data_IF_201018999331
#
_entry.id   IF_201018999331
#
_cell.length_a   1.000
_cell.length_b   1.000
_cell.length_c   1.000
_cell.angle_alpha   90.00
_cell.angle_beta   90.00
_cell.angle_gamma   90.00
#
_symmetry.space_group_name_H-M   'P 1'
#
loop_
_entity.id
_entity.type
_entity.pdbx_description
1 polymer ?
#
# COMPACT_ATOMS: atom_id res chain seq x y z
N UNK A 1 -10.83 5.01 14.76
CA UNK A 1 -9.58 4.58 14.57
C UNK A 1 -8.58 5.45 15.20
N UNK A 2 -7.62 5.21 16.17
CA UNK A 2 -6.85 6.15 16.77
C UNK A 2 -5.48 5.16 16.57
N UNK A 3 -4.22 5.98 17.40
CA UNK A 3 -3.00 5.22 17.69
C UNK A 3 -2.63 3.95 18.24
N UNK A 4 -3.54 4.46 19.19
CA UNK A 4 -3.35 3.53 20.26
C UNK A 4 -3.92 1.78 20.12
N UNK A 5 -5.00 1.99 19.06
CA UNK A 5 -5.88 0.61 18.93
C UNK A 5 -4.85 0.29 17.79
N UNK A 6 -3.79 0.77 17.14
CA UNK A 6 -3.23 0.06 15.69
C UNK A 6 -1.77 0.08 16.81
N UNK A 7 -1.71 0.18 17.87
CA UNK A 7 -0.04 -0.01 18.57
C UNK A 7 -0.53 -1.20 19.40
N UNK A 8 -1.84 -1.21 19.66
CA UNK A 8 -2.74 -2.66 20.79
C UNK A 8 -2.84 -3.59 19.41
N UNK A 9 -3.04 -3.40 18.68
CA UNK A 9 -3.21 -4.49 17.54
C UNK A 9 -2.09 -5.17 16.82
N UNK A 10 -1.18 -4.59 16.63
CA UNK A 10 0.48 -4.49 15.87
C UNK A 10 1.53 -4.34 16.75
N UNK A 11 1.59 -3.79 17.60
CA UNK A 11 2.99 -3.39 18.31
C UNK A 11 3.75 -2.17 17.68
N UNK A 12 3.06 -1.38 16.76
CA UNK A 12 3.82 -0.90 15.89
C UNK A 12 2.79 1.21 16.67
N UNK A 13 3.99 1.44 17.11
CA UNK A 13 3.50 3.23 16.97
C UNK A 13 3.83 3.91 15.59
N UNK A 14 2.19 4.21 15.08
CA UNK A 14 1.77 4.61 13.59
C UNK A 14 2.54 6.20 13.68
N UNK A 15 2.88 7.03 14.92
CA UNK A 15 3.70 8.00 14.96
C UNK A 15 4.83 8.11 13.79
N UNK A 16 5.58 7.14 14.65
CA UNK A 16 6.87 6.96 14.49
C UNK A 16 7.28 6.50 12.79
N UNK A 17 6.53 6.14 12.31
CA UNK A 17 6.67 5.40 10.96
C UNK A 17 6.48 6.07 10.13
N UNK A 18 7.43 5.89 9.12
CA UNK A 18 7.54 6.71 7.81
C UNK A 18 7.76 5.62 6.81
N UNK A 19 6.99 6.61 5.45
CA UNK A 19 7.18 5.88 4.13
C UNK A 19 7.74 4.76 3.60
N UNK A 20 7.75 3.67 3.65
CA UNK A 20 8.63 2.88 2.87
C UNK A 20 9.86 2.16 4.06
N UNK A 21 9.55 2.90 5.49
CA UNK A 21 10.15 1.39 6.28
C UNK A 21 9.06 0.06 6.27
N UNK A 22 10.33 -0.92 7.54
CA UNK A 22 9.13 -2.02 7.92
C UNK A 22 8.90 -2.15 8.32
N UNK A 23 8.52 -0.94 9.16
CA UNK A 23 6.13 -0.88 10.05
C UNK A 23 5.82 -0.54 9.05
N UNK A 24 5.88 0.32 8.24
CA UNK A 24 5.12 0.91 7.22
C UNK A 24 4.83 -0.32 6.28
N UNK A 25 5.99 -1.21 5.82
CA UNK A 25 5.09 -2.40 4.60
C UNK A 25 4.36 -2.85 6.03
N UNK A 26 5.08 -3.44 7.35
CA UNK A 26 4.12 -4.66 8.04
C UNK A 26 2.76 -4.15 8.48
N UNK A 27 2.43 -2.88 8.68
CA UNK A 27 1.18 -2.01 8.66
C UNK A 27 0.25 -2.70 7.48
N UNK A 28 0.76 -2.76 6.28
CA UNK A 28 0.09 -2.93 4.92
C UNK A 28 -0.41 -4.03 4.33
N UNK A 29 0.34 -5.39 5.49
CA UNK A 29 0.17 -7.04 4.93
C UNK A 29 -1.30 -7.15 4.94
N UNK A 30 -1.80 -7.59 3.89
CA UNK A 30 -3.22 -7.86 3.35
C UNK A 30 -4.49 -6.74 3.81
N UNK A 31 -3.89 -5.67 3.28
CA UNK A 31 -4.86 -4.08 3.56
C UNK A 31 -5.18 -3.88 2.09
N UNK A 32 -6.65 -3.32 2.05
CA UNK A 32 -6.47 -2.97 0.78
C UNK A 32 -5.92 -1.46 0.29
N UNK A 33 -4.82 -1.42 -0.21
CA UNK A 33 -4.13 0.16 -0.48
C UNK A 33 -4.82 0.64 -1.60
N UNK A 34 -4.53 1.90 -1.52
CA UNK A 34 -4.86 2.88 -2.42
C UNK A 34 -4.57 2.54 -4.01
N UNK A 35 -2.83 2.50 -3.78
CA UNK A 35 -2.13 1.68 -5.37
C UNK A 35 -3.18 0.87 -6.40
N UNK A 36 -3.63 -0.41 -5.15
CA UNK A 36 -4.09 -1.58 -6.14
C UNK A 36 -5.54 -1.46 -5.70
N UNK A 37 -6.15 -0.48 -5.49
CA UNK A 37 -8.14 -0.20 -4.97
C UNK A 37 -8.35 -0.69 -6.50
N UNK A 38 -7.77 -0.49 -7.23
CA UNK A 38 -8.30 -0.64 -9.06
C UNK A 38 -8.13 -1.97 -9.31
N UNK A 39 -8.02 -2.98 -8.88
CA UNK A 39 -8.13 -4.15 -9.21
C UNK A 39 -9.32 -4.87 -8.96
N UNK A 40 -9.72 -4.26 -7.31
CA UNK A 40 -10.93 -4.71 -6.59
C UNK A 40 -12.32 -4.11 -7.08
N UNK A 41 -12.23 -2.88 -7.42
CA UNK A 41 -13.24 -2.34 -8.77
C UNK A 41 -13.27 -2.63 -9.73
N UNK A 42 -12.55 -3.47 -9.82
CA UNK A 42 -12.68 -4.00 -11.75
C UNK A 42 -13.75 -4.44 -11.84
N UNK A 43 -14.30 -4.68 -13.34
CA UNK A 43 -15.59 -5.22 -13.65
C UNK A 43 -15.54 -6.14 -14.99
N UNK A 44 -16.04 -7.08 -14.93
CA UNK A 44 -16.08 -7.79 -15.62
C UNK A 44 -16.26 -7.30 -17.35
N UNK A 45 -16.11 -7.96 -18.46
CA UNK A 45 -16.48 -7.11 -19.71
C UNK A 45 -17.82 -7.55 -19.97
N UNK A 46 -18.28 -9.13 -19.65
CA UNK A 46 -19.22 -9.79 -19.02
C UNK A 46 -19.76 -10.34 -18.48
N UNK A 47 -20.79 -10.74 -18.09
CA UNK A 47 -21.18 -11.61 -16.57
C UNK A 47 -20.88 -10.95 -15.61
N UNK A 48 -21.22 -11.48 -14.25
CA UNK A 48 -20.85 -11.49 -12.89
C UNK A 48 -19.64 -12.16 -12.30
N UNK A 49 -18.84 -13.05 -13.04
CA UNK A 49 -17.43 -13.67 -12.67
C UNK A 49 -16.61 -12.50 -12.45
N UNK A 50 -16.05 -12.29 -11.19
CA UNK A 50 -14.43 -11.77 -11.21
C UNK A 50 -13.51 -11.39 -12.47
N UNK A 51 -12.89 -10.44 -12.49
CA UNK A 51 -11.93 -10.55 -13.32
C UNK A 51 -10.56 -11.20 -13.17
N UNK A 52 -9.70 -11.52 -13.83
CA UNK A 52 -8.46 -12.10 -13.46
C UNK A 52 -7.38 -11.30 -12.55
N UNK A 53 -7.48 -9.95 -12.78
CA UNK A 53 -6.59 -9.21 -12.15
C UNK A 53 -6.90 -9.04 -10.56
N UNK A 54 -8.66 -9.36 -10.35
CA UNK A 54 -8.99 -9.10 -9.03
C UNK A 54 -9.15 -10.23 -8.26
N UNK A 55 -9.23 -11.20 -8.73
CA UNK A 55 -8.63 -13.08 -8.19
C UNK A 55 -7.22 -12.65 -8.24
N UNK A 56 -6.17 -12.39 -8.81
CA UNK A 56 -4.86 -12.26 -8.80
C UNK A 56 -5.27 -11.75 -7.25
N UNK A 57 -5.19 -9.84 -7.26
CA UNK A 57 -4.73 -9.06 -5.97
C UNK A 57 -5.86 -9.68 -4.92
N UNK A 58 -6.82 -10.16 -5.33
CA UNK A 58 -7.22 -11.29 -3.60
C UNK A 58 -6.36 -12.47 -3.44
N UNK A 59 -5.85 -12.91 -4.07
CA UNK A 59 -4.80 -13.76 -3.86
C UNK A 59 -3.48 -13.42 -3.16
N UNK A 60 -3.09 -12.81 -3.62
CA UNK A 60 -2.06 -11.59 -2.97
C UNK A 60 -2.22 -11.25 -1.55
N UNK A 61 -3.14 -10.60 -1.13
CA UNK A 61 -3.96 -10.81 0.35
C UNK A 61 -3.84 -11.25 0.98
N UNK A 62 -4.61 -12.27 0.38
CA UNK A 62 -4.78 -13.77 1.43
C UNK A 62 -3.03 -14.19 1.50
N UNK A 63 -2.16 -14.45 0.35
CA UNK A 63 -0.70 -14.77 0.85
C UNK A 63 0.06 -14.02 2.18
N UNK A 64 -0.32 -12.47 1.62
CA UNK A 64 0.63 -11.58 2.25
C UNK A 64 -0.07 -12.20 3.83
N UNK A 65 -1.19 -12.11 4.55
CA UNK A 65 -1.83 -12.46 5.60
C UNK A 65 -1.16 -14.14 6.33
N UNK A 66 -0.97 -15.13 5.32
CA UNK A 66 -0.85 -16.44 5.45
C UNK A 66 0.78 -16.04 6.01
N UNK A 67 1.07 -15.73 4.89
CA UNK A 67 2.97 -15.58 5.11
C UNK A 67 3.18 -14.33 6.61
N UNK A 68 2.78 -13.59 6.30
CA UNK A 68 3.53 -12.68 7.39
C UNK A 68 4.63 -11.63 6.75
N UNK A 69 4.85 -11.87 4.91
CA UNK A 69 5.64 -11.04 4.05
C UNK A 69 4.79 -10.75 3.23
N UNK A 70 5.45 -9.35 2.21
CA UNK A 70 5.28 -8.77 1.11
C UNK A 70 6.15 -8.97 0.18
N UNK A 71 6.25 -9.82 -0.78
CA UNK A 71 7.14 -9.14 -1.58
C UNK A 71 7.78 -8.08 -2.16
N UNK A 72 9.19 -8.36 -1.76
CA UNK A 72 9.64 -6.41 -1.93
C UNK A 72 9.72 -6.41 -3.79
N UNK A 73 9.05 -5.41 -3.84
CA UNK A 73 9.17 -4.87 -5.16
C UNK A 73 10.55 -3.82 -5.25
N UNK A 74 11.69 -4.62 -5.97
CA UNK A 74 12.49 -3.53 -6.21
C UNK A 74 12.51 -2.98 -7.33
N UNK A 75 11.49 -1.93 -7.73
CA UNK A 75 11.32 -1.17 -8.80
C UNK A 75 12.64 0.20 -8.97
N UNK A 76 12.87 0.00 -10.21
CA UNK A 76 13.63 1.40 -10.63
C UNK A 76 12.82 2.81 -10.23
N UNK A 77 11.19 2.51 -10.01
CA UNK A 77 10.33 4.11 -10.25
C UNK A 77 10.09 3.99 -8.74
N UNK A 78 10.38 3.23 -7.66
CA UNK A 78 10.12 3.10 -6.65
C UNK A 78 11.33 4.09 -5.76
N UNK A 79 12.62 3.34 -6.05
CA UNK A 79 13.75 4.24 -5.75
C UNK A 79 14.41 5.70 -6.06
N UNK A 80 13.85 5.92 -7.19
CA UNK A 80 13.12 7.34 -8.04
C UNK A 80 12.09 8.03 -7.27
N UNK A 81 10.98 7.49 -7.30
CA UNK A 81 10.00 8.29 -6.13
C UNK A 81 11.01 8.68 -4.56
N UNK A 82 11.24 7.55 -3.77
CA UNK A 82 11.63 8.16 -2.76
C UNK A 82 12.91 9.41 -3.16
N UNK A 83 13.98 9.23 -3.62
CA UNK A 83 14.68 10.36 -4.15
C UNK A 83 14.15 11.17 -4.01
N UNK A 84 13.00 11.81 -4.66
CA UNK A 84 12.64 13.19 -5.04
C UNK A 84 11.33 13.69 -4.82
N UNK A 85 10.69 12.51 -3.09
CA UNK A 85 9.55 12.63 -2.97
C UNK A 85 9.69 14.04 -1.83
N UNK A 86 10.56 14.37 -1.27
CA UNK A 86 11.24 15.83 -0.64
C UNK A 86 11.17 17.05 -1.73
N UNK A 87 11.69 17.22 -2.55
CA UNK A 87 11.92 17.80 -3.36
C UNK A 87 10.30 18.16 -4.07
N UNK A 88 9.55 17.22 -4.60
CA UNK A 88 8.57 17.21 -4.68
C UNK A 88 7.09 18.01 -4.15
N UNK A 89 7.72 17.54 -3.25
CA UNK A 89 6.46 18.09 -2.09
C UNK A 89 6.82 19.56 -1.50
N UNK A 90 7.99 20.08 -1.85
CA UNK A 90 8.95 21.25 -1.52
C UNK A 90 8.48 22.54 -2.59
N UNK A 91 8.21 21.70 -3.64
CA UNK A 91 7.78 22.80 -5.21
C UNK A 91 6.00 22.71 -5.48
N UNK A 92 5.66 21.78 -4.48
CA UNK A 92 4.46 21.52 -4.47
C UNK A 92 3.75 22.99 -3.76
N UNK A 93 4.22 23.07 -2.86
CA UNK A 93 3.93 23.95 -1.50
C UNK A 93 4.16 25.32 -2.16
N UNK A 94 5.15 25.41 -2.76
CA UNK A 94 5.29 27.16 -3.21
C UNK A 94 4.43 27.60 -5.02
N UNK A 95 4.20 26.28 -5.22
CA UNK A 95 3.15 26.74 -6.21
C UNK A 95 1.61 27.55 -6.28
N UNK A 96 1.38 28.58 -6.67
CA UNK A 96 -0.02 28.99 -6.53
C UNK A 96 -0.88 27.82 -6.47
N UNK A 97 -2.14 28.10 -5.95
CA UNK A 97 -3.58 27.05 -6.11
C UNK A 97 -4.18 27.35 -7.14
#
# INVERSE_FOLDING_TARGET
MTPDIILQRTGIDVRAVEQGDDAWNKLRLGVITASEVHNVIAKPRSGKKWPDMKMSYFHTLLAEICTGVAPEVNAKALAWGKQYENDARALLSLLPA
#
